data_IF_228583735004
#
_entry.id   IF_228583735004
#
_cell.length_a   1.000
_cell.length_b   1.000
_cell.length_c   1.000
_cell.angle_alpha   90.00
_cell.angle_beta   90.00
_cell.angle_gamma   90.00
#
_symmetry.space_group_name_H-M   'P 1'
#
loop_
_entity.id
_entity.type
_entity.pdbx_description
1 polymer ?
#
# COMPACT_ATOMS: atom_id res chain seq x y z
N UNK A 1 50.88 50.31 -14.23
CA UNK A 1 50.15 49.69 -15.49
C UNK A 1 48.70 48.98 -15.08
N UNK A 2 47.49 49.36 -15.49
CA UNK A 2 45.87 48.94 -15.37
C UNK A 2 45.83 48.04 -16.19
N UNK A 3 45.54 46.28 -15.81
CA UNK A 3 45.21 45.61 -16.89
C UNK A 3 43.42 44.83 -17.11
N UNK A 4 42.63 45.91 -17.80
CA UNK A 4 41.43 45.71 -17.69
C UNK A 4 40.88 44.12 -18.16
N UNK A 5 39.90 43.27 -17.37
CA UNK A 5 39.84 42.39 -17.67
C UNK A 5 38.72 42.85 -18.38
N UNK A 6 38.01 41.88 -19.56
CA UNK A 6 37.25 42.25 -20.71
C UNK A 6 35.66 40.91 -20.05
N UNK A 7 34.77 41.73 -19.96
CA UNK A 7 33.38 41.67 -19.31
C UNK A 7 32.46 40.18 -20.18
N UNK A 8 32.56 38.89 -19.57
CA UNK A 8 31.55 38.20 -20.76
C UNK A 8 30.17 38.20 -20.66
N UNK A 9 29.59 38.40 -21.09
CA UNK A 9 28.11 38.44 -21.20
C UNK A 9 27.24 37.20 -21.93
N UNK A 10 27.04 36.81 -20.36
CA UNK A 10 26.29 35.23 -20.65
C UNK A 10 24.59 35.75 -21.14
N UNK A 11 24.16 35.55 -22.30
CA UNK A 11 23.46 35.19 -23.18
C UNK A 11 22.66 33.75 -22.28
N UNK A 12 21.51 34.44 -21.52
CA UNK A 12 20.10 33.69 -21.23
C UNK A 12 19.51 33.44 -22.35
N UNK A 13 18.84 32.38 -22.73
CA UNK A 13 18.04 32.02 -23.53
C UNK A 13 16.71 31.47 -22.55
N UNK A 14 16.10 32.60 -22.88
CA UNK A 14 14.39 32.77 -21.89
C UNK A 14 13.72 31.31 -23.07
N UNK A 15 13.28 30.32 -22.06
CA UNK A 15 12.16 29.74 -22.74
C UNK A 15 10.92 29.97 -22.50
N UNK A 16 10.42 30.68 -23.30
CA UNK A 16 9.16 31.09 -23.40
C UNK A 16 7.56 29.93 -23.54
N UNK A 17 7.54 29.37 -22.12
CA UNK A 17 5.94 28.89 -22.29
C UNK A 17 5.15 29.29 -22.37
N UNK A 18 4.59 29.13 -24.21
CA UNK A 18 3.11 30.38 -24.45
C UNK A 18 2.60 28.98 -23.87
N UNK A 19 1.32 29.54 -22.80
CA UNK A 19 0.00 28.66 -22.45
C UNK A 19 -0.99 29.00 -23.38
N UNK A 20 -1.36 28.19 -24.37
CA UNK A 20 -2.38 28.19 -25.30
C UNK A 20 -3.66 28.16 -24.23
N UNK A 21 -4.73 28.83 -24.42
CA UNK A 21 -5.81 28.64 -23.52
C UNK A 21 -7.11 28.35 -24.80
N UNK A 22 -7.14 26.87 -24.92
CA UNK A 22 -8.25 26.38 -26.10
C UNK A 22 -9.21 26.55 -25.50
N UNK A 23 -10.28 27.09 -26.14
CA UNK A 23 -12.03 27.53 -25.57
C UNK A 23 -12.62 25.95 -26.08
N UNK A 24 -13.92 25.92 -25.34
CA UNK A 24 -14.07 24.71 -25.51
C UNK A 24 -15.04 24.59 -26.64
N UNK A 25 -14.90 23.32 -28.01
CA UNK A 25 -16.23 22.56 -28.30
C UNK A 25 -16.96 21.58 -27.91
N UNK A 26 -18.08 21.33 -27.37
CA UNK A 26 -18.43 20.18 -27.35
C UNK A 26 -18.48 19.29 -28.40
N UNK A 27 -17.94 18.15 -28.45
CA UNK A 27 -18.17 17.08 -29.38
C UNK A 27 -17.18 15.91 -28.68
N UNK A 28 -17.98 14.81 -29.20
CA UNK A 28 -17.66 13.44 -28.44
C UNK A 28 -15.98 13.02 -27.82
N UNK A 29 -15.94 12.70 -26.71
CA UNK A 29 -14.74 13.21 -25.84
C UNK A 29 -13.99 11.88 -26.61
N UNK A 30 -12.61 11.88 -27.14
CA UNK A 30 -12.44 10.56 -27.54
C UNK A 30 -11.31 10.86 -25.96
N UNK A 31 -10.91 10.03 -25.51
CA UNK A 31 -10.07 10.47 -24.12
C UNK A 31 -8.72 10.08 -24.48
N UNK A 32 -8.08 11.56 -24.67
CA UNK A 32 -6.53 11.27 -25.54
C UNK A 32 -5.61 11.05 -24.25
N UNK A 33 -5.94 10.68 -22.72
CA UNK A 33 -5.00 10.60 -21.60
C UNK A 33 -5.10 9.29 -21.41
N UNK A 34 -6.11 8.27 -21.60
CA UNK A 34 -5.89 6.92 -21.33
C UNK A 34 -4.89 6.00 -22.48
N UNK A 35 -4.88 6.63 -23.83
CA UNK A 35 -4.09 6.10 -24.81
C UNK A 35 -2.61 6.73 -24.72
N UNK A 36 -2.57 7.42 -23.92
CA UNK A 36 -0.97 7.85 -23.48
C UNK A 36 -0.48 7.08 -22.39
N UNK A 37 -1.32 6.46 -21.38
CA UNK A 37 -0.75 5.87 -20.20
C UNK A 37 -0.48 4.32 -20.28
N UNK A 38 -1.78 3.71 -21.72
CA UNK A 38 -1.42 2.70 -22.13
C UNK A 38 -0.08 2.28 -23.06
N UNK A 39 0.55 3.40 -23.57
CA UNK A 39 1.60 3.51 -24.40
C UNK A 39 2.97 3.08 -23.01
N UNK A 40 2.90 4.02 -21.95
CA UNK A 40 3.76 3.95 -20.95
C UNK A 40 3.80 2.64 -20.34
N UNK A 41 2.61 2.12 -19.66
CA UNK A 41 2.69 1.43 -19.10
C UNK A 41 2.56 -0.35 -20.09
N UNK A 42 2.36 -0.10 -20.75
CA UNK A 42 2.05 -1.64 -21.68
C UNK A 42 0.46 -2.02 -21.03
N UNK A 43 -0.39 -1.31 -20.44
CA UNK A 43 -1.51 -1.55 -20.43
C UNK A 43 -2.71 -1.58 -21.49
N UNK A 44 -3.61 -2.71 -21.76
CA UNK A 44 -4.24 -2.54 -22.59
C UNK A 44 -5.36 -1.31 -22.34
N UNK A 45 -5.96 -0.43 -23.35
CA UNK A 45 -6.90 0.89 -22.77
C UNK A 45 -7.88 0.19 -22.85
N UNK A 46 -8.30 -0.80 -23.32
CA UNK A 46 -9.99 -1.21 -23.52
C UNK A 46 -9.91 -2.03 -22.30
N UNK A 47 -9.24 -2.34 -21.69
CA UNK A 47 -8.92 -3.59 -20.58
C UNK A 47 -9.37 -2.65 -19.01
N UNK A 48 -10.44 -3.16 -18.05
CA UNK A 48 -10.43 -2.34 -16.92
C UNK A 48 -10.82 -3.20 -16.07
N UNK A 49 -10.58 -2.96 -14.56
CA UNK A 49 -10.87 -4.32 -13.53
C UNK A 49 -12.04 -3.11 -13.15
N UNK A 50 -13.64 -3.51 -13.01
CA UNK A 50 -14.76 -3.03 -12.13
C UNK A 50 -15.07 -3.64 -10.84
N UNK A 51 -14.86 -2.99 -10.09
CA UNK A 51 -15.66 -3.64 -8.56
C UNK A 51 -16.63 -3.18 -7.94
N UNK A 52 -17.70 -4.35 -7.66
CA UNK A 52 -19.12 -3.82 -6.72
C UNK A 52 -18.90 -4.23 -5.41
N UNK A 53 -18.46 -3.34 -4.30
CA UNK A 53 -18.84 -3.25 -3.07
C UNK A 53 -19.97 -3.86 -2.81
N UNK A 54 -20.97 -3.62 -3.13
CA UNK A 54 -22.62 -4.41 -2.94
C UNK A 54 -22.27 -5.82 -3.08
N UNK A 55 -21.93 -6.24 -4.19
CA UNK A 55 -22.26 -7.53 -4.63
C UNK A 55 -20.86 -7.95 -3.93
N UNK A 56 -19.57 -7.77 -3.22
CA UNK A 56 -18.45 -7.92 -3.36
C UNK A 56 -18.26 -8.71 -4.55
N UNK A 57 -17.62 -8.62 -5.26
CA UNK A 57 -17.02 -9.08 -6.81
C UNK A 57 -16.61 -7.88 -7.40
N UNK A 58 -15.60 -9.23 -8.53
CA UNK A 58 -14.95 -8.23 -9.36
C UNK A 58 -15.15 -8.90 -10.52
N UNK A 59 -15.03 -7.88 -11.92
CA UNK A 59 -14.98 -8.13 -12.81
C UNK A 59 -13.79 -7.28 -13.76
N UNK A 60 -13.02 -8.52 -14.66
CA UNK A 60 -12.15 -7.80 -15.52
C UNK A 60 -13.01 -8.22 -16.67
N UNK A 61 -13.17 -6.48 -17.34
CA UNK A 61 -13.90 -6.23 -18.71
C UNK A 61 -12.88 -6.36 -19.78
N UNK A 62 -12.92 -6.13 -21.22
CA UNK A 62 -12.04 -5.98 -22.31
C UNK A 62 -13.15 -5.58 -23.16
N UNK A 63 -13.41 -4.46 -23.63
CA UNK A 63 -14.57 -3.23 -23.56
C UNK A 63 -15.48 -3.60 -23.34
N UNK A 64 -16.23 -4.30 -23.69
CA UNK A 64 -17.64 -4.58 -22.94
C UNK A 64 -18.23 -5.74 -22.45
N UNK A 65 -17.31 -6.94 -22.91
CA UNK A 65 -17.01 -7.83 -22.69
C UNK A 65 -16.49 -8.39 -21.00
N UNK A 66 -17.17 -9.27 -20.61
CA UNK A 66 -16.27 -9.88 -19.42
C UNK A 66 -15.61 -10.94 -19.55
N UNK A 67 -14.57 -10.79 -19.17
CA UNK A 67 -13.75 -11.98 -19.90
C UNK A 67 -13.27 -12.79 -18.27
N UNK A 68 -13.55 -12.15 -17.29
CA UNK A 68 -13.14 -12.87 -15.64
C UNK A 68 -14.30 -12.03 -14.47
N UNK A 69 -14.47 -12.99 -14.28
CA UNK A 69 -15.03 -12.51 -12.51
C UNK A 69 -14.85 -13.44 -11.58
N UNK A 70 -14.71 -12.79 -10.27
CA UNK A 70 -14.33 -13.36 -9.45
C UNK A 70 -15.15 -12.78 -8.02
N UNK A 71 -15.58 -13.71 -6.79
CA UNK A 71 -15.95 -13.07 -5.53
C UNK A 71 -14.91 -12.35 -4.61
N UNK A 72 -14.75 -11.03 -3.98
CA UNK A 72 -13.84 -10.79 -3.29
C UNK A 72 -13.92 -9.91 -2.10
N UNK A 73 -13.21 -10.23 -0.76
CA UNK A 73 -13.65 -9.56 0.31
C UNK A 73 -13.50 -7.94 0.08
N UNK A 74 -13.99 -6.95 0.49
CA UNK A 74 -14.43 -5.61 0.72
C UNK A 74 -14.38 -5.01 1.71
N UNK A 75 -13.54 -3.71 2.43
CA UNK A 75 -13.89 -3.18 3.84
C UNK A 75 -15.04 -3.28 4.44
N UNK A 76 -14.83 -3.06 5.88
CA UNK A 76 -15.70 -4.03 6.62
C UNK A 76 -16.78 -2.63 7.06
N UNK A 77 -16.47 -1.29 7.26
CA UNK A 77 -17.28 -0.07 6.75
C UNK A 77 -16.78 -0.03 8.73
N UNK A 78 -16.22 -0.43 9.33
CA UNK A 78 -16.35 -0.51 10.90
C UNK A 78 -15.26 1.35 10.72
N UNK A 79 -15.22 1.54 11.96
CA UNK A 79 -14.47 2.64 12.72
C UNK A 79 -13.74 1.97 13.70
N UNK A 80 -12.16 2.30 13.66
CA UNK A 80 -11.91 2.36 14.70
C UNK A 80 -10.98 3.78 15.45
N UNK A 81 -11.27 4.13 16.67
CA UNK A 81 -10.77 5.21 17.16
C UNK A 81 -9.65 4.81 18.25
N UNK A 82 -8.72 5.27 18.09
CA UNK A 82 -7.40 5.45 18.87
C UNK A 82 -6.81 6.98 19.21
N UNK A 83 -6.52 7.36 20.09
CA UNK A 83 -5.76 8.65 20.91
C UNK A 83 -6.72 9.85 20.18
N UNK A 84 -7.75 9.89 19.76
CA UNK A 84 -8.60 11.23 18.92
C UNK A 84 -8.28 11.01 17.71
N UNK A 85 -7.59 9.89 17.01
CA UNK A 85 -7.82 9.35 15.91
C UNK A 85 -8.90 8.72 15.40
N UNK A 86 -9.89 8.86 14.06
CA UNK A 86 -10.74 7.72 13.27
C UNK A 86 -10.42 7.31 12.57
N UNK A 87 -10.28 5.77 12.37
CA UNK A 87 -9.55 5.05 11.16
C UNK A 87 -10.86 4.33 11.09
N UNK A 88 -10.77 4.40 9.56
CA UNK A 88 -12.43 3.98 9.01
C UNK A 88 -12.22 2.88 8.02
N UNK A 89 -12.31 1.89 8.17
CA UNK A 89 -12.15 0.37 7.20
C UNK A 89 -12.47 0.43 5.78
N UNK A 90 -13.04 1.39 5.24
CA UNK A 90 -13.55 1.06 3.74
C UNK A 90 -12.87 1.24 2.47
N UNK A 91 -13.50 0.40 1.94
CA UNK A 91 -12.77 0.27 0.18
C UNK A 91 -13.44 1.77 -0.05
N UNK A 92 -12.64 2.68 -0.99
CA UNK A 92 -12.97 3.52 -1.33
C UNK A 92 -13.29 3.61 -2.84
N UNK A 93 -14.75 4.07 -2.99
CA UNK A 93 -15.27 4.36 -4.71
C UNK A 93 -14.53 5.42 -5.17
N UNK A 94 -14.96 5.14 -6.58
CA UNK A 94 -14.46 6.32 -7.39
C UNK A 94 -13.42 5.13 -8.51
N UNK A 95 -12.77 6.22 -9.40
CA UNK A 95 -11.90 5.34 -10.60
C UNK A 95 -10.45 5.47 -9.62
N UNK A 96 -9.60 4.13 -10.06
CA UNK A 96 -8.10 4.38 -9.79
C UNK A 96 -7.42 3.78 -10.88
N UNK A 97 -6.30 3.67 -10.95
CA UNK A 97 -5.67 3.01 -11.63
C UNK A 97 -4.51 1.50 -10.84
N UNK A 98 -3.99 1.08 -11.49
CA UNK A 98 -2.93 0.08 -10.68
C UNK A 98 -1.59 0.63 -11.22
N UNK A 99 -1.18 1.05 -9.98
CA UNK A 99 0.15 1.73 -10.02
C UNK A 99 1.13 1.22 -9.74
N UNK A 100 1.45 -0.22 -9.53
CA UNK A 100 2.46 -1.48 -9.08
C UNK A 100 1.89 -2.64 -9.10
N UNK A 101 2.79 -3.64 -9.29
CA UNK A 101 2.58 -4.94 -9.19
C UNK A 101 3.80 -5.18 -8.62
N UNK A 102 3.54 -6.66 -7.68
CA UNK A 102 4.65 -7.09 -6.65
C UNK A 102 4.39 -8.84 -6.65
N UNK A 103 5.33 -9.37 -6.73
CA UNK A 103 5.01 -10.96 -6.63
C UNK A 103 5.49 -11.07 -5.20
N UNK A 104 5.16 -11.93 -4.51
CA UNK A 104 5.50 -12.64 -3.25
C UNK A 104 5.65 -11.59 -2.40
N UNK A 105 4.60 -10.25 -2.35
CA UNK A 105 4.86 -8.95 -1.44
C UNK A 105 4.75 -9.25 0.13
N UNK A 106 5.83 -8.86 1.15
CA UNK A 106 5.33 -8.54 2.37
C UNK A 106 4.43 -7.27 2.42
N UNK A 107 3.92 -7.46 3.71
CA UNK A 107 3.32 -6.61 4.08
C UNK A 107 3.96 -5.64 5.36
N UNK A 108 3.44 -4.29 5.09
CA UNK A 108 4.17 -3.72 6.22
C UNK A 108 3.40 -2.82 7.05
N UNK A 109 2.90 -3.26 8.00
CA UNK A 109 2.38 -2.81 8.89
C UNK A 109 1.79 -1.27 9.10
N UNK A 110 0.59 -0.51 8.94
CA UNK A 110 0.55 0.80 9.43
C UNK A 110 0.48 1.01 10.91
N UNK A 111 0.67 1.89 11.94
CA UNK A 111 0.34 2.16 12.89
C UNK A 111 -0.89 1.67 13.86
N UNK A 112 -1.75 1.70 12.88
CA UNK A 112 -3.31 1.79 13.57
C UNK A 112 -3.66 0.06 13.74
N UNK A 113 -2.81 -0.73 13.01
CA UNK A 113 -2.60 -2.23 13.02
C UNK A 113 -2.47 -2.72 14.66
N UNK A 114 -1.25 -2.29 14.77
CA UNK A 114 -0.79 -2.17 16.35
C UNK A 114 -1.54 -1.57 17.56
N UNK A 115 -2.58 -0.53 17.07
CA UNK A 115 -3.15 -0.01 17.72
C UNK A 115 -4.47 -0.92 17.96
N UNK A 116 -5.14 -1.44 17.53
CA UNK A 116 -6.08 -2.01 16.96
C UNK A 116 -6.13 -3.87 17.78
N UNK A 117 -4.60 -4.08 17.96
CA UNK A 117 -3.92 -5.12 18.59
C UNK A 117 -4.30 -4.98 20.11
N UNK A 118 -2.96 -3.43 20.56
CA UNK A 118 -3.11 -3.11 21.55
C UNK A 118 -4.37 -2.98 22.49
N UNK A 119 -5.60 -2.29 21.88
CA UNK A 119 -7.09 -1.89 22.18
C UNK A 119 -7.75 -3.17 22.78
N UNK A 120 -7.56 -4.71 21.32
CA UNK A 120 -7.73 -5.79 21.49
C UNK A 120 -7.57 -6.54 22.92
N UNK A 121 -6.06 -6.57 23.47
CA UNK A 121 -5.73 -7.35 24.14
C UNK A 121 -4.91 -6.34 25.65
N UNK A 122 -5.29 -5.39 25.51
CA UNK A 122 -5.08 -3.97 26.99
C UNK A 122 -4.60 -3.73 26.96
N UNK A 123 -3.33 -4.24 26.21
CA UNK A 123 -1.57 -3.51 25.81
C UNK A 123 -1.64 -1.67 25.64
N UNK A 124 -0.35 -1.44 26.00
CA UNK A 124 0.21 -0.49 25.58
C UNK A 124 0.55 -0.15 24.93
N UNK A 125 0.82 0.57 23.58
CA UNK A 125 1.65 0.62 22.26
C UNK A 125 2.61 1.30 22.42
N UNK A 126 3.81 1.46 22.17
CA UNK A 126 4.98 1.28 22.14
C UNK A 126 6.19 1.89 20.70
N UNK A 127 6.34 2.88 20.53
CA UNK A 127 6.79 2.99 19.28
C UNK A 127 8.27 2.89 19.50
N UNK A 128 8.99 2.00 18.65
CA UNK A 128 10.87 2.08 18.96
C UNK A 128 10.94 3.03 18.07
N UNK A 129 12.30 3.93 18.50
CA UNK A 129 13.06 4.95 18.16
C UNK A 129 14.29 4.38 17.89
N UNK A 130 14.80 4.28 16.68
CA UNK A 130 16.28 3.93 16.31
C UNK A 130 17.06 4.75 17.30
N UNK A 131 18.07 4.44 18.08
CA UNK A 131 19.21 4.75 19.19
C UNK A 131 18.53 5.36 20.52
N UNK A 132 17.25 4.70 20.78
CA UNK A 132 16.76 4.55 21.65
C UNK A 132 16.80 3.06 22.58
N UNK A 133 16.83 3.24 23.95
CA UNK A 133 16.73 1.20 24.82
C UNK A 133 15.73 1.42 25.47
N UNK A 134 15.22 0.07 25.15
CA UNK A 134 13.92 -0.03 25.47
C UNK A 134 13.48 -0.70 26.86
N UNK A 135 14.21 -0.93 28.35
CA UNK A 135 14.07 -1.84 29.24
C UNK A 135 13.21 -2.49 29.21
N UNK A 136 13.08 -3.84 30.15
CA UNK A 136 12.20 -4.74 29.75
C UNK A 136 12.28 -5.43 31.43
N UNK A 137 11.36 -6.00 31.75
CA UNK A 137 11.34 -6.19 33.59
C UNK A 137 12.63 -7.65 33.19
N UNK A 138 13.00 -8.11 32.92
CA UNK A 138 13.74 -9.32 33.11
C UNK A 138 15.10 -8.93 32.92
N UNK A 139 15.66 -7.64 32.97
CA UNK A 139 17.29 -6.66 32.68
C UNK A 139 17.11 -7.12 31.18
N UNK A 140 16.54 -7.48 30.63
CA UNK A 140 17.33 -7.15 29.12
C UNK A 140 16.46 -5.79 28.37
N UNK A 141 16.66 -5.38 27.20
CA UNK A 141 16.07 -4.66 26.47
C UNK A 141 15.84 -4.69 24.87
N UNK A 142 14.95 -3.32 24.48
CA UNK A 142 14.84 -3.99 23.01
C UNK A 142 15.28 -2.38 22.38
N UNK A 143 16.08 -2.54 21.34
CA UNK A 143 16.85 -1.54 20.58
C UNK A 143 16.58 -1.71 18.88
N UNK A 144 17.00 -0.61 17.86
CA UNK A 144 17.38 -1.17 16.72
C UNK A 144 18.92 -1.17 15.90
N UNK A 145 19.30 -1.84 15.80
CA UNK A 145 20.55 -1.88 14.72
C UNK A 145 20.44 -2.31 13.40
N UNK A 146 20.86 -1.24 13.05
CA UNK A 146 20.65 -0.77 11.40
C UNK A 146 19.42 -1.60 10.90
N UNK A 147 18.98 -2.59 10.19
CA UNK A 147 17.45 -2.68 9.69
C UNK A 147 16.94 -3.43 10.78
N UNK A 148 17.42 -3.82 11.75
CA UNK A 148 17.23 -5.00 12.65
C UNK A 148 16.34 -4.31 14.06
N UNK A 149 15.04 -4.81 14.23
CA UNK A 149 14.53 -5.08 15.62
C UNK A 149 14.98 -5.78 16.69
N UNK A 150 15.90 -5.53 17.70
CA UNK A 150 16.40 -6.81 18.86
C UNK A 150 15.87 -6.42 19.74
N UNK A 151 16.37 -8.06 21.00
CA UNK A 151 16.27 -8.05 22.06
C UNK A 151 17.88 -8.21 22.39
N UNK A 152 18.19 -6.91 23.30
CA UNK A 152 19.96 -7.31 24.07
C UNK A 152 19.35 -8.32 25.32
N UNK A 153 20.48 -8.76 25.26
CA UNK A 153 20.23 -9.88 26.90
C UNK A 153 21.49 -9.04 27.60
N UNK A 154 21.18 -9.30 29.19
CA UNK A 154 21.67 -8.81 30.46
C UNK A 154 23.43 -8.93 30.04
N UNK A 155 24.15 -9.77 29.18
CA UNK A 155 24.92 -9.86 28.94
C UNK A 155 25.70 -8.52 27.40
N UNK A 156 24.88 -8.14 27.19
CA UNK A 156 24.83 -7.46 26.25
C UNK A 156 25.12 -8.17 24.34
N UNK A 157 24.67 -9.43 24.17
CA UNK A 157 24.18 -10.19 23.30
C UNK A 157 22.93 -9.77 22.53
N UNK A 158 22.81 -9.05 21.46
CA UNK A 158 22.06 -8.82 20.62
C UNK A 158 21.17 -10.13 20.21
N UNK A 159 20.02 -10.30 19.72
CA UNK A 159 18.94 -11.42 19.08
C UNK A 159 18.21 -10.49 18.09
N UNK A 160 18.31 -10.30 17.22
CA UNK A 160 17.39 -9.84 15.92
C UNK A 160 15.93 -10.56 15.88
N UNK A 161 14.83 -9.98 16.31
CA UNK A 161 13.43 -10.61 16.31
C UNK A 161 12.84 -11.10 15.27
N UNK A 162 12.37 -12.33 15.10
CA UNK A 162 11.67 -12.67 14.17
C UNK A 162 10.80 -11.45 13.23
N UNK A 163 10.81 -11.28 11.91
CA UNK A 163 10.43 -10.63 10.87
C UNK A 163 8.70 -11.36 11.40
N UNK A 164 8.08 -10.61 11.43
CA UNK A 164 6.43 -10.76 11.50
C UNK A 164 5.80 -11.01 13.15
N UNK A 165 6.32 -11.54 13.42
CA UNK A 165 6.34 -11.18 15.05
C UNK A 165 5.78 -10.56 15.68
N UNK A 166 5.37 -10.56 16.85
CA UNK A 166 4.61 -9.50 17.53
C UNK A 166 5.76 -8.84 18.72
N UNK A 167 6.04 -8.10 18.67
CA UNK A 167 6.95 -7.73 20.19
C UNK A 167 6.22 -7.21 21.43
N UNK A 168 5.62 -8.09 22.05
CA UNK A 168 4.60 -8.26 23.09
C UNK A 168 5.86 -8.10 24.57
N UNK A 169 5.84 -7.51 25.41
CA UNK A 169 6.72 -7.48 26.94
C UNK A 169 6.19 -6.56 27.65
N UNK A 170 5.57 -6.73 29.06
CA UNK A 170 5.32 -6.39 30.27
C UNK A 170 4.24 -5.23 30.30
N UNK A 171 3.30 -6.11 29.07
CA UNK A 171 2.19 -5.39 28.49
C UNK A 171 1.80 -4.27 28.06
N UNK A 172 3.10 -4.39 26.95
CA UNK A 172 3.33 -3.52 25.75
C UNK A 172 2.96 -4.33 24.60
N UNK A 173 2.68 -3.32 23.38
CA UNK A 173 3.15 -3.96 22.31
C UNK A 173 3.87 -2.90 22.14
N UNK A 174 5.07 -3.52 21.11
CA UNK A 174 6.08 -2.56 20.62
C UNK A 174 5.79 -2.25 18.91
N UNK A 175 6.23 -1.06 18.39
CA UNK A 175 6.01 -1.02 16.94
C UNK A 175 7.03 -0.45 16.52
N UNK A 176 7.66 -2.00 15.59
CA UNK A 176 9.05 -1.71 14.96
C UNK A 176 9.17 -0.37 14.00
N UNK A 177 10.14 0.71 13.81
CA UNK A 177 9.87 1.49 12.88
C UNK A 177 10.04 0.97 11.62
N UNK A 178 9.55 1.83 10.66
CA UNK A 178 9.69 1.44 9.06
C UNK A 178 10.85 1.45 8.72
N UNK A 179 11.01 0.67 7.64
CA UNK A 179 12.17 0.50 6.93
C UNK A 179 13.20 -0.90 7.77
N UNK A 180 12.14 -1.26 9.03
CA UNK A 180 13.41 -2.45 9.86
C UNK A 180 12.54 -3.65 9.66
N UNK A 181 13.30 -5.06 9.33
CA UNK A 181 12.44 -6.12 9.09
C UNK A 181 11.71 -6.64 10.13
N UNK A 182 11.51 -6.41 11.14
CA UNK A 182 10.63 -6.77 12.13
C UNK A 182 9.45 -6.37 11.48
N UNK A 183 9.24 -4.52 11.24
CA UNK A 183 8.21 -4.28 10.28
C UNK A 183 6.99 -4.89 9.07
N UNK A 184 7.86 -5.55 8.45
CA UNK A 184 7.47 -6.62 7.56
C UNK A 184 6.62 -8.10 7.88
N UNK A 185 5.62 -7.91 7.50
CA UNK A 185 5.18 -9.41 7.42
C UNK A 185 4.43 -10.44 6.72
N UNK A 186 5.40 -11.18 6.05
CA UNK A 186 5.40 -12.12 4.88
C UNK A 186 4.14 -12.98 4.86
N UNK A 187 3.60 -13.65 3.87
CA UNK A 187 2.80 -14.13 3.37
C UNK A 187 1.60 -13.76 3.47
N UNK A 188 0.89 -12.76 4.11
CA UNK A 188 -0.32 -11.69 4.44
C UNK A 188 -1.03 -11.76 3.32
N UNK A 189 -0.51 -11.20 2.11
CA UNK A 189 -1.17 -10.27 0.98
C UNK A 189 -1.34 -11.16 0.17
N UNK A 190 -0.62 -12.94 0.36
CA UNK A 190 -0.56 -13.62 -0.68
C UNK A 190 0.23 -13.98 -1.84
N UNK A 191 0.37 -14.21 -3.00
CA UNK A 191 1.34 -14.59 -4.24
C UNK A 191 1.21 -13.44 -4.52
N UNK A 192 0.95 -12.57 -4.78
CA UNK A 192 0.94 -11.24 -5.58
C UNK A 192 -0.27 -9.99 -4.94
N UNK A 193 0.32 -8.83 -5.44
CA UNK A 193 -0.64 -7.50 -4.99
C UNK A 193 -0.54 -6.85 -6.43
N UNK A 194 -1.72 -5.58 -6.33
CA UNK A 194 -1.60 -4.74 -7.40
C UNK A 194 -1.86 -3.56 -6.37
N UNK A 195 -1.18 -2.42 -6.74
CA UNK A 195 -1.24 -1.21 -5.88
C UNK A 195 -2.07 -0.37 -6.52
N UNK A 196 -3.12 0.38 -5.92
CA UNK A 196 -4.13 1.09 -5.90
C UNK A 196 -3.75 2.93 -5.88
N UNK A 197 -2.41 3.39 -4.92
CA UNK A 197 -2.18 4.12 -4.17
C UNK A 197 -3.20 4.26 -3.16
N UNK A 198 -2.77 5.32 -1.98
CA UNK A 198 -3.55 5.70 -1.04
C UNK A 198 -3.25 4.53 0.49
N UNK A 199 -2.61 3.47 0.58
CA UNK A 199 -2.34 2.58 1.09
C UNK A 199 -3.55 1.26 -0.04
N UNK A 200 -4.02 1.22 -0.74
CA UNK A 200 -4.92 0.58 -0.81
C UNK A 200 -4.30 -0.12 -2.09
N UNK A 201 -5.16 -1.82 -2.71
CA UNK A 201 -4.71 -2.68 -2.13
C UNK A 201 -5.43 -3.45 -3.04
N UNK A 202 -5.52 -4.79 -4.17
CA UNK A 202 -6.12 -5.76 -4.45
C UNK A 202 -4.75 -6.80 -4.50
N UNK A 203 -5.22 -7.79 -3.33
CA UNK A 203 -4.02 -8.90 -2.75
C UNK A 203 -4.89 -10.02 -2.77
N UNK A 204 -4.20 -11.50 -2.57
CA UNK A 204 -4.56 -12.17 -2.08
C UNK A 204 -4.53 -12.37 -0.70
N UNK A 205 -4.20 -13.69 0.02
CA UNK A 205 -4.85 -13.89 1.30
C UNK A 205 -3.85 -14.88 1.88
N UNK A 206 -3.61 -15.41 2.98
CA UNK A 206 -2.95 -16.02 3.68
C UNK A 206 -4.53 -17.34 3.84
N UNK A 207 -3.62 -18.42 3.67
CA UNK A 207 -4.79 -19.96 3.41
C UNK A 207 -5.79 -19.79 4.98
N UNK A 208 -5.53 -19.23 5.78
CA UNK A 208 -6.40 -19.27 6.99
C UNK A 208 -7.48 -17.56 7.05
N UNK A 209 -7.62 -17.07 6.41
CA UNK A 209 -8.19 -15.90 5.56
C UNK A 209 -8.52 -15.96 4.62
N UNK A 210 -8.84 -17.09 3.63
CA UNK A 210 -9.76 -17.48 2.68
C UNK A 210 -11.30 -17.11 2.81
N UNK A 211 -11.59 -17.69 3.92
CA UNK A 211 -13.24 -17.71 4.30
C UNK A 211 -13.79 -16.34 4.57
N UNK A 212 -13.00 -15.19 4.34
CA UNK A 212 -13.43 -13.60 4.41
C UNK A 212 -13.75 -13.43 3.09
N UNK A 213 -13.38 -13.95 1.69
CA UNK A 213 -14.05 -13.79 0.33
C UNK A 213 -15.58 -13.94 0.53
N UNK A 214 -15.89 -12.79 -0.55
CA UNK A 214 -17.46 -12.41 -0.75
C UNK A 214 -17.99 -11.92 1.01
N UNK A 215 -16.95 -11.56 1.45
CA UNK A 215 -17.61 -10.91 3.14
C UNK A 215 -16.93 -9.12 2.96
N UNK A 216 -17.76 -8.40 3.50
CA UNK A 216 -16.98 -7.54 4.31
C UNK A 216 -16.03 -7.18 5.56
N UNK A 217 -15.30 -7.69 5.56
CA UNK A 217 -14.01 -8.13 6.30
C UNK A 217 -13.06 -7.05 6.26
N UNK A 218 -12.29 -6.52 5.23
CA UNK A 218 -11.37 -6.00 5.05
C UNK A 218 -11.15 -4.92 6.06
N UNK A 219 -9.90 -4.43 6.48
CA UNK A 219 -9.57 -2.86 6.38
C UNK A 219 -9.48 -1.70 5.56
N UNK A 220 -9.93 -2.25 3.97
CA UNK A 220 -10.27 -1.44 2.87
C UNK A 220 -9.49 -1.92 1.78
N UNK A 221 -8.16 -2.36 1.68
CA UNK A 221 -7.86 -3.76 0.52
C UNK A 221 -9.08 -4.48 -0.01
N UNK A 222 -9.01 -4.92 -1.40
CA UNK A 222 -9.86 -5.68 -1.76
C UNK A 222 -9.20 -7.24 -2.03
N UNK A 223 -9.66 -8.16 -1.34
CA UNK A 223 -8.87 -9.67 -1.04
C UNK A 223 -9.23 -10.06 -2.14
N UNK A 224 -8.73 -11.40 -2.79
CA UNK A 224 -9.28 -12.49 -3.50
C UNK A 224 -9.01 -13.64 -3.04
N UNK A 225 -9.11 -14.71 -3.45
CA UNK A 225 -8.68 -16.01 -3.58
C UNK A 225 -7.31 -16.08 -4.23
N UNK A 226 -6.52 -16.56 -4.15
CA UNK A 226 -5.02 -16.79 -4.51
C UNK A 226 -5.17 -17.24 -5.61
N UNK A 227 -5.99 -18.16 -6.39
CA UNK A 227 -5.57 -18.41 -7.48
C UNK A 227 -6.30 -18.08 -8.99
N UNK A 228 -7.39 -17.17 -8.45
CA UNK A 228 -8.13 -15.80 -9.07
C UNK A 228 -7.15 -14.80 -9.37
N UNK A 229 -6.13 -14.19 -7.84
CA UNK A 229 -5.50 -13.86 -8.21
C UNK A 229 -4.07 -14.02 -8.98
N UNK A 230 -4.07 -14.81 -8.95
CA UNK A 230 -2.82 -15.57 -10.56
C UNK A 230 -3.49 -15.05 -11.26
N UNK A 231 -4.81 -15.21 -11.93
CA UNK A 231 -5.16 -15.03 -12.83
C UNK A 231 -5.44 -13.50 -13.52
N UNK A 232 -6.39 -13.27 -12.57
CA UNK A 232 -5.85 -11.89 -12.57
C UNK A 232 -5.07 -10.75 -12.94
N UNK A 233 -3.95 -11.02 -12.13
CA UNK A 233 -2.56 -10.53 -12.40
C UNK A 233 -1.93 -10.98 -13.58
N UNK A 234 -1.89 -11.97 -14.35
CA UNK A 234 -1.61 -12.46 -15.52
C UNK A 234 -2.06 -11.67 -16.56
N UNK A 235 -2.88 -11.47 -16.67
CA UNK A 235 -3.99 -10.32 -17.46
C UNK A 235 -3.71 -8.78 -17.24
N UNK A 236 -3.54 -8.41 -16.15
CA UNK A 236 -3.33 -7.04 -15.51
C UNK A 236 -2.31 -6.03 -15.47
N UNK A 237 -1.95 -4.60 -16.04
CA UNK A 237 -0.55 -4.71 -16.66
C UNK A 237 -0.81 -3.14 -15.35
N UNK A 238 0.26 -2.33 -14.82
CA UNK A 238 0.60 -1.21 -14.87
C UNK A 238 0.00 -0.29 -15.75
N UNK A 239 -1.21 0.53 -14.88
CA UNK A 239 -1.70 1.55 -15.80
C UNK A 239 -3.20 1.01 -15.60
N UNK A 240 -3.38 -0.35 -15.73
CA UNK A 240 -4.87 -0.50 -15.62
C UNK A 240 -5.85 -0.14 -15.21
N UNK A 241 -7.30 0.34 -15.33
CA UNK A 241 -8.18 1.41 -14.82
C UNK A 241 -8.78 0.38 -14.04
N UNK A 242 -9.08 0.85 -12.84
CA UNK A 242 -10.08 0.02 -11.53
C UNK A 242 -10.89 1.01 -11.42
N UNK A 243 -12.50 0.65 -11.71
CA UNK A 243 -13.79 1.37 -11.37
C UNK A 243 -14.38 0.57 -10.24
N UNK A 244 -14.65 1.42 -8.90
CA UNK A 244 -14.87 0.55 -7.56
C UNK A 244 -16.38 1.27 -7.37
N UNK A 245 -17.56 0.72 -7.28
CA UNK A 245 -18.81 1.28 -7.01
C UNK A 245 -19.41 0.87 -5.90
#
# INVERSE_FOLDING_TARGET
MKVQRPNRRQTVLGVTVLAAIGIVFMGTQTRPFEGQWARLTGADPDRRIVVSLDDRRLWLLQGRDTIFTAPVAVGSGQTFEFNGRTYRFETPRGTRRVLARADDPNWTPPDWHYYEKAALRSLTPVHIEPGEEYPLSDGSHLEVRGEDVGRVNQYGNFYAWTPGMELIFDGKIYIPPFGTRQRMVPNVLGPHKLVLGDGYLIHGVHDLNETSIGSAASHGCIRMNNDDLRYLYALVATGTRVDIF
#
